data_IF_224227976195
#
_entry.id   IF_224227976195
#
_cell.length_a   1.000
_cell.length_b   1.000
_cell.length_c   1.000
_cell.angle_alpha   90.00
_cell.angle_beta   90.00
_cell.angle_gamma   90.00
#
_symmetry.space_group_name_H-M   'P 1'
#
loop_
_entity.id
_entity.type
_entity.pdbx_description
1 polymer ?
#
# COMPACT_ATOMS: atom_id res chain seq x y z
N UNK A 1 1.34 -9.72 -11.46
CA UNK A 1 1.13 -9.03 -12.39
C UNK A 1 -0.27 -9.43 -12.91
N UNK A 2 -1.28 -7.89 -13.89
CA UNK A 2 -2.50 -7.80 -14.24
C UNK A 2 -2.89 -9.80 -15.42
N UNK A 3 -3.72 -10.27 -14.56
CA UNK A 3 -3.89 -11.47 -15.92
C UNK A 3 -3.54 -11.40 -16.93
N UNK A 4 -3.59 -9.97 -18.18
CA UNK A 4 -3.39 -9.41 -19.31
C UNK A 4 -1.76 -9.25 -20.01
N UNK A 5 -1.23 -9.47 -18.56
CA UNK A 5 0.21 -8.83 -18.60
C UNK A 5 0.55 -9.53 -19.95
N UNK A 6 1.64 -8.84 -21.06
CA UNK A 6 2.20 -9.73 -21.94
C UNK A 6 2.98 -10.90 -21.66
N UNK A 7 2.91 -11.50 -21.95
CA UNK A 7 3.67 -13.27 -21.85
C UNK A 7 4.81 -13.45 -22.49
N UNK A 8 5.29 -12.55 -23.38
CA UNK A 8 6.94 -12.18 -23.70
C UNK A 8 7.63 -11.45 -22.52
N UNK A 9 7.14 -11.02 -22.24
CA UNK A 9 7.67 -10.03 -21.37
C UNK A 9 7.95 -11.04 -19.33
N UNK A 10 6.86 -11.88 -19.29
CA UNK A 10 6.39 -12.59 -17.86
C UNK A 10 7.91 -13.92 -18.37
N UNK A 11 7.80 -14.44 -19.63
CA UNK A 11 8.73 -15.38 -19.97
C UNK A 11 10.08 -15.18 -19.92
N UNK A 12 10.54 -13.95 -20.22
CA UNK A 12 12.10 -13.59 -20.17
C UNK A 12 12.08 -12.99 -18.67
N UNK A 13 11.55 -13.36 -17.77
CA UNK A 13 11.31 -12.55 -16.22
C UNK A 13 11.59 -14.12 -15.35
N UNK A 14 10.46 -14.53 -15.94
CA UNK A 14 10.59 -16.08 -15.87
C UNK A 14 12.21 -17.03 -16.00
N UNK A 15 12.50 -16.84 -16.93
CA UNK A 15 13.92 -17.38 -17.55
C UNK A 15 15.12 -16.95 -16.63
N UNK A 16 14.91 -15.84 -15.85
CA UNK A 16 15.81 -15.26 -14.98
C UNK A 16 15.42 -15.43 -13.28
N UNK A 17 14.00 -16.69 -13.22
CA UNK A 17 14.02 -16.81 -11.87
C UNK A 17 13.16 -16.47 -10.88
N UNK A 18 12.32 -15.10 -11.55
CA UNK A 18 11.65 -14.46 -11.55
C UNK A 18 10.32 -15.16 -11.21
N UNK A 19 10.00 -15.25 -9.84
CA UNK A 19 8.39 -15.96 -9.79
C UNK A 19 6.78 -14.85 -10.21
N UNK A 20 6.32 -15.41 -11.13
CA UNK A 20 5.07 -14.34 -11.51
C UNK A 20 4.05 -14.92 -10.98
N UNK A 21 3.05 -13.73 -10.33
CA UNK A 21 1.98 -14.29 -9.78
C UNK A 21 1.01 -13.32 -10.81
N UNK A 22 -0.28 -13.97 -11.03
CA UNK A 22 -0.91 -13.16 -12.33
C UNK A 22 -2.06 -13.11 -11.09
N UNK A 23 -2.59 -11.88 -11.19
CA UNK A 23 -3.66 -11.28 -10.57
C UNK A 23 -5.06 -10.55 -10.94
N UNK A 24 -6.45 -11.16 -10.83
CA UNK A 24 -7.18 -10.16 -11.82
C UNK A 24 -7.14 -8.62 -11.17
N UNK A 25 -7.00 -7.60 -12.56
CA UNK A 25 -7.30 -6.73 -12.67
C UNK A 25 -8.03 -5.72 -12.05
N UNK A 26 -8.00 -4.74 -11.66
CA UNK A 26 -8.64 -3.74 -11.43
C UNK A 26 -9.43 -2.58 -12.54
N UNK A 27 -9.70 -1.69 -12.77
CA UNK A 27 -10.74 -1.19 -13.63
C UNK A 27 -9.60 0.03 -14.44
N UNK A 28 -8.61 0.53 -13.74
CA UNK A 28 -6.71 0.99 -14.41
C UNK A 28 -6.09 -0.20 -14.73
N UNK A 29 -6.65 -1.01 -15.27
CA UNK A 29 -5.61 -2.52 -15.86
C UNK A 29 -4.26 -2.06 -14.88
N UNK A 30 -4.36 -2.43 -13.38
CA UNK A 30 -3.15 -2.84 -12.60
C UNK A 30 -3.95 -4.00 -11.74
N UNK A 31 -2.60 -4.93 -11.06
CA UNK A 31 -3.21 -5.67 -10.10
C UNK A 31 -4.08 -5.41 -8.99
N UNK A 32 -4.94 -5.67 -8.89
CA UNK A 32 -6.36 -5.28 -7.70
C UNK A 32 -5.79 -5.25 -6.43
N UNK A 33 -5.69 -4.89 -5.66
CA UNK A 33 -5.48 -4.95 -3.91
C UNK A 33 -5.34 -5.95 -3.67
N UNK A 34 -7.36 -6.09 -3.17
CA UNK A 34 -7.45 -7.50 -2.98
C UNK A 34 -7.25 -8.76 -3.71
N UNK A 35 -7.02 -8.90 -4.75
CA UNK A 35 -6.41 -10.55 -5.48
C UNK A 35 -4.76 -10.36 -5.30
N UNK A 36 -4.22 -9.34 -5.05
CA UNK A 36 -2.79 -9.35 -4.42
C UNK A 36 -2.84 -9.90 -2.81
N UNK A 37 -3.41 -9.26 -2.14
CA UNK A 37 -3.78 -9.98 -0.63
C UNK A 37 -4.14 -11.26 -0.60
N UNK A 38 -4.79 -12.13 -1.00
CA UNK A 38 -5.71 -12.87 -1.77
C UNK A 38 -4.32 -14.24 -2.17
N UNK A 39 -3.81 -13.60 -3.02
CA UNK A 39 -2.68 -14.74 -3.35
C UNK A 39 -1.52 -14.66 -2.78
N UNK A 40 -1.25 -13.60 -2.00
CA UNK A 40 -0.32 -13.78 -1.00
C UNK A 40 -0.80 -14.78 0.31
N UNK A 41 -1.68 -14.18 0.74
CA UNK A 41 -2.12 -15.10 1.73
C UNK A 41 -2.22 -16.47 1.35
N UNK A 42 -2.70 -17.18 -0.02
CA UNK A 42 -2.48 -18.59 -0.26
C UNK A 42 -1.31 -18.90 -0.27
N UNK A 43 -0.10 -18.46 -0.27
CA UNK A 43 1.09 -18.90 -0.27
C UNK A 43 1.45 -18.52 1.33
N UNK A 44 0.89 -18.54 2.07
CA UNK A 44 1.37 -18.24 4.09
C UNK A 44 1.83 -16.98 4.55
N UNK A 45 1.81 -16.01 3.40
CA UNK A 45 3.02 -15.19 3.47
C UNK A 45 1.33 -14.04 4.82
N UNK A 46 1.79 -13.76 5.99
CA UNK A 46 0.50 -13.10 6.69
C UNK A 46 0.74 -11.82 6.81
N UNK A 47 1.86 -11.36 6.61
CA UNK A 47 2.59 -9.42 7.42
C UNK A 47 3.67 -9.60 6.00
N UNK A 48 3.30 -8.35 5.33
CA UNK A 48 3.45 -7.43 3.98
C UNK A 48 3.97 -6.17 4.29
N UNK A 49 5.13 -5.69 3.90
CA UNK A 49 5.33 -4.43 3.59
C UNK A 49 5.25 -4.00 2.45
N UNK A 50 4.02 -2.67 2.47
CA UNK A 50 4.08 -2.28 0.88
C UNK A 50 4.51 -0.82 1.03
N UNK A 51 5.65 -0.78 0.28
CA UNK A 51 6.38 -0.08 -0.58
C UNK A 51 5.72 0.22 -1.53
N UNK A 52 6.51 1.93 -2.13
CA UNK A 52 6.12 2.75 -3.36
C UNK A 52 5.81 3.57 -3.07
N UNK A 53 4.74 4.30 -4.59
CA UNK A 53 4.61 5.75 -4.63
C UNK A 53 3.33 5.97 -4.02
N UNK A 54 2.54 7.08 -3.93
CA UNK A 54 1.67 7.18 -3.27
C UNK A 54 0.37 6.99 -4.02
N UNK A 55 0.65 6.19 -5.03
CA UNK A 55 -0.82 5.77 -6.29
C UNK A 55 -1.18 4.04 -5.32
N UNK A 56 0.16 3.89 -5.52
CA UNK A 56 0.34 2.20 -4.68
C UNK A 56 -0.59 2.43 -2.93
N UNK A 57 -0.25 3.17 -2.63
CA UNK A 57 -0.41 3.47 -0.80
C UNK A 57 -1.89 3.76 -0.89
N UNK A 58 -2.38 4.60 -1.73
CA UNK A 58 -3.66 5.05 -2.09
C UNK A 58 -4.92 4.08 -2.78
N UNK A 59 -4.23 3.15 -3.14
CA UNK A 59 -4.71 2.01 -3.84
C UNK A 59 -5.29 0.47 -2.70
N UNK A 60 -4.51 0.34 -1.84
CA UNK A 60 -4.62 -0.14 -0.65
C UNK A 60 -5.36 0.58 0.40
N UNK A 61 -5.15 2.01 0.51
CA UNK A 61 -6.14 2.16 1.21
C UNK A 61 -7.33 2.37 1.18
N UNK A 62 -7.60 2.30 -0.42
CA UNK A 62 -8.84 2.50 -1.10
C UNK A 62 -9.55 1.01 -0.65
N UNK A 63 -8.79 0.11 -0.85
CA UNK A 63 -9.58 -1.19 -0.84
C UNK A 63 -9.20 -1.93 0.94
N UNK A 64 -9.03 -0.75 1.71
CA UNK A 64 -8.87 -1.38 3.19
C UNK A 64 -8.40 -2.16 3.65
N UNK A 65 -7.00 -2.49 3.12
CA UNK A 65 -5.94 -3.41 3.38
C UNK A 65 -5.28 -2.81 4.62
N UNK A 66 -5.33 -1.98 4.65
CA UNK A 66 -3.46 -1.12 5.59
C UNK A 66 -3.87 -1.34 7.24
N UNK A 67 -3.19 -2.16 7.75
CA UNK A 67 -3.55 -2.53 8.85
C UNK A 67 -2.53 -1.60 9.98
N UNK A 68 -1.62 -1.14 8.99
CA UNK A 68 -0.04 -0.70 9.86
C UNK A 68 0.38 0.41 9.21
N UNK A 69 0.56 1.76 9.83
CA UNK A 69 1.13 2.71 8.93
C UNK A 69 2.97 2.81 9.61
N UNK A 70 3.06 3.12 8.80
CA UNK A 70 5.10 3.40 9.33
C UNK A 70 4.94 4.50 8.31
N UNK A 71 5.19 5.85 9.17
CA UNK A 71 5.06 7.34 8.48
C UNK A 71 6.20 8.15 9.25
N UNK A 72 7.09 8.14 7.91
CA UNK A 72 8.22 9.10 8.07
C UNK A 72 8.08 10.79 7.83
N UNK A 73 8.60 11.48 8.32
CA UNK A 73 8.62 12.74 7.93
C UNK A 73 9.83 13.54 8.28
N UNK A 74 10.47 13.88 6.90
CA UNK A 74 11.40 14.58 6.93
C UNK A 74 11.51 16.34 7.42
N UNK A 75 12.23 16.74 8.00
CA UNK A 75 11.97 18.24 8.35
C UNK A 75 12.36 19.12 6.65
N UNK A 76 11.53 19.03 5.81
CA UNK A 76 11.72 18.88 4.32
C UNK A 76 10.38 19.57 3.96
N UNK A 77 10.48 20.99 3.36
CA UNK A 77 9.39 21.63 2.48
C UNK A 77 9.11 21.75 0.85
N UNK A 78 8.16 20.46 -0.17
CA UNK A 78 8.55 20.47 -1.25
C UNK A 78 7.26 21.64 -2.36
N UNK A 79 6.46 21.61 -1.24
CA UNK A 79 5.40 22.18 -2.14
C UNK A 79 4.31 21.52 -2.56
N UNK A 80 3.27 22.36 -3.21
CA UNK A 80 2.20 21.42 -3.76
C UNK A 80 2.48 20.70 -4.87
N UNK A 81 3.80 20.62 -5.67
CA UNK A 81 4.03 20.24 -7.12
C UNK A 81 4.53 18.94 -6.44
N UNK A 82 4.98 18.65 -5.04
CA UNK A 82 5.39 17.46 -4.84
C UNK A 82 4.43 16.33 -5.25
N UNK A 83 5.03 15.01 -4.68
CA UNK A 83 4.36 13.68 -4.90
C UNK A 83 3.62 13.33 -3.85
N UNK A 84 2.51 13.15 -3.78
CA UNK A 84 1.47 12.71 -2.56
C UNK A 84 1.98 11.50 -2.05
N UNK A 85 2.11 11.29 -0.70
CA UNK A 85 2.48 10.05 0.22
C UNK A 85 1.22 8.85 -0.24
N UNK A 86 -0.35 9.13 -0.36
CA UNK A 86 -1.13 8.86 -0.84
C UNK A 86 -1.76 9.57 -1.44
N UNK A 87 -1.71 8.82 -2.80
CA UNK A 87 -2.72 9.86 -4.06
C UNK A 87 -4.19 9.66 -3.71
N UNK A 88 -5.19 10.25 -4.36
CA UNK A 88 -6.91 10.28 -3.80
C UNK A 88 -7.34 8.59 -3.54
N UNK A 89 -7.99 8.52 -2.90
CA UNK A 89 -8.32 6.99 -2.41
C UNK A 89 -10.02 7.04 -1.58
N UNK A 90 -10.69 8.11 -2.31
CA UNK A 90 -12.00 8.03 -2.31
C UNK A 90 -12.81 8.36 -0.63
N UNK A 91 -11.86 9.43 -0.09
CA UNK A 91 -12.66 9.79 1.33
C UNK A 91 -13.55 10.66 0.70
N UNK A 92 -15.08 10.57 0.96
CA UNK A 92 -15.81 11.65 0.33
C UNK A 92 -16.44 12.72 2.20
N UNK A 93 -16.20 11.70 3.04
CA UNK A 93 -16.83 12.73 4.13
C UNK A 93 -15.79 12.20 5.22
N UNK A 94 -15.89 13.04 6.28
CA UNK A 94 -14.71 12.87 7.36
C UNK A 94 -15.21 11.67 8.64
N UNK A 95 -16.01 11.44 8.18
CA UNK A 95 -16.64 10.11 9.02
C UNK A 95 -16.52 9.02 8.70
N UNK A 96 -16.21 8.66 7.64
CA UNK A 96 -15.47 7.33 6.09
C UNK A 96 -14.10 7.30 6.28
N UNK A 97 -13.50 8.37 6.93
CA UNK A 97 -11.72 8.59 6.95
C UNK A 97 -11.33 7.33 7.36
N UNK A 98 -10.49 6.31 6.91
CA UNK A 98 -9.76 5.68 7.75
C UNK A 98 -9.18 6.36 8.91
N UNK A 99 -9.57 5.42 10.17
CA UNK A 99 -9.13 5.91 11.97
C UNK A 99 -7.72 5.31 11.96
N UNK A 100 -6.72 5.54 12.69
CA UNK A 100 -5.47 5.03 13.14
C UNK A 100 -5.29 5.75 14.14
N UNK A 101 -4.44 4.55 15.37
CA UNK A 101 -4.31 4.85 16.58
C UNK A 101 -3.24 5.10 16.26
N UNK A 102 -2.22 6.02 16.83
CA UNK A 102 -0.69 5.63 16.68
C UNK A 102 -0.11 5.36 17.92
N UNK A 103 0.46 4.47 17.80
CA UNK A 103 1.12 3.36 18.47
C UNK A 103 2.70 3.66 19.00
N UNK A 104 3.44 4.94 18.00
CA UNK A 104 4.48 4.98 18.43
C UNK A 104 5.08 6.13 17.64
N UNK A 105 6.43 6.76 17.84
CA UNK A 105 6.86 8.35 17.73
C UNK A 105 8.29 8.38 18.56
N UNK A 106 9.45 8.14 17.47
CA UNK A 106 10.57 8.09 17.77
C UNK A 106 11.63 9.30 16.55
N UNK A 107 12.25 9.94 17.29
CA UNK A 107 13.44 10.43 15.82
C UNK A 107 14.43 9.43 15.12
N UNK A 108 14.33 9.46 13.67
CA UNK A 108 15.44 8.44 12.79
C UNK A 108 16.44 9.31 11.83
N UNK A 109 17.56 9.95 12.84
CA UNK A 109 18.10 10.75 12.43
C UNK A 109 17.89 12.31 12.57
N UNK A 110 17.34 12.81 11.43
CA UNK A 110 16.68 14.19 11.74
C UNK A 110 14.89 14.32 11.56
N UNK A 111 14.61 12.27 10.68
CA UNK A 111 13.63 12.49 10.41
C UNK A 111 12.61 11.87 11.20
N UNK A 112 10.99 12.44 11.51
CA UNK A 112 10.49 11.78 12.23
C UNK A 112 10.21 10.58 12.40
N UNK A 113 10.02 9.65 12.68
CA UNK A 113 8.89 8.20 12.29
C UNK A 113 7.35 7.89 13.34
N UNK A 114 6.92 7.69 12.56
CA UNK A 114 5.60 7.71 13.85
C UNK A 114 4.69 6.33 13.35
N UNK A 115 4.38 5.68 13.86
CA UNK A 115 3.90 3.99 13.74
C UNK A 115 2.48 4.65 14.18
N UNK A 116 1.23 3.78 13.08
CA UNK A 116 -0.22 3.71 13.58
C UNK A 116 -0.44 2.54 13.75
N UNK A 117 -1.98 1.81 13.88
CA UNK A 117 -2.42 1.20 13.70
C UNK A 117 -3.74 1.01 13.49
N UNK A 118 -4.44 0.40 12.60
CA UNK A 118 -5.96 0.77 12.16
C UNK A 118 -6.79 1.09 13.57
N UNK A 119 -7.63 1.71 14.01
CA UNK A 119 -8.92 1.80 14.59
C UNK A 119 -9.40 0.72 14.49
N UNK A 120 -10.03 -0.27 14.84
CA UNK A 120 -11.32 -0.94 14.71
C UNK A 120 -12.23 -0.69 15.38
N UNK A 121 -12.43 0.45 16.29
CA UNK A 121 -13.79 1.15 17.02
C UNK A 121 -13.81 0.16 18.18
N UNK A 122 -12.69 -1.05 18.69
CA UNK A 122 -12.49 -1.48 19.78
C UNK A 122 -12.27 -0.72 21.36
N UNK A 123 -12.96 -0.44 21.46
CA UNK A 123 -12.88 0.09 23.14
C UNK A 123 -12.09 -1.15 23.69
N UNK A 124 -10.52 -0.46 23.77
CA UNK A 124 -9.99 -1.02 25.20
C UNK A 124 -10.65 -0.45 26.61
#
# INVERSE_FOLDING_TARGET
>A
CSTDADENTANALIKKNVHIVRVEASSAGRPRPEAIAQAIGERGLTRVLIEGGGKLAGEFLHADLVDHLAWYHAPMLIGGDGIPSAAAFGVEKLGKAPAYVRSGLELVGRDLYETYQRDDGKKT
#
